data_IF_266871837451
#
_entry.id   IF_266871837451
#
_cell.length_a   1.000
_cell.length_b   1.000
_cell.length_c   1.000
_cell.angle_alpha   90.00
_cell.angle_beta   90.00
_cell.angle_gamma   90.00
#
_symmetry.space_group_name_H-M   'P 1'
#
loop_
_entity.id
_entity.type
_entity.pdbx_description
1 polymer ?
#
# COMPACT_ATOMS: atom_id res chain seq x y z
N UNK A 1 20.16 4.38 20.36
CA UNK A 1 21.72 4.05 20.38
C UNK A 1 21.93 4.34 22.01
N UNK A 2 21.95 4.88 22.89
CA UNK A 2 21.75 4.85 24.26
C UNK A 2 21.56 3.86 25.36
N UNK A 3 20.63 3.69 25.03
CA UNK A 3 19.65 1.94 25.60
C UNK A 3 20.64 0.99 25.26
N UNK A 4 21.07 0.39 23.78
CA UNK A 4 21.88 -0.66 23.34
C UNK A 4 23.41 -0.19 23.35
N UNK A 5 24.26 0.78 23.55
CA UNK A 5 25.01 1.18 24.54
C UNK A 5 25.04 0.50 25.97
N UNK A 6 24.40 1.48 26.36
CA UNK A 6 24.38 0.84 27.97
C UNK A 6 24.11 -0.75 28.37
N UNK A 7 23.73 -1.92 27.29
CA UNK A 7 23.41 -2.81 27.48
C UNK A 7 24.92 -3.77 26.80
N UNK A 8 26.09 -2.81 26.89
CA UNK A 8 27.06 -3.10 26.21
C UNK A 8 27.57 -3.77 24.79
N UNK A 9 26.96 -3.10 23.88
CA UNK A 9 26.33 -2.99 22.64
C UNK A 9 27.11 -1.78 22.12
N UNK A 10 28.03 -1.94 21.17
CA UNK A 10 28.75 -0.91 20.26
C UNK A 10 27.92 -0.84 19.40
N UNK A 11 27.07 0.35 19.50
CA UNK A 11 25.78 1.80 18.34
C UNK A 11 26.73 2.60 17.77
N UNK A 12 25.69 2.64 16.54
CA UNK A 12 25.67 3.99 15.45
C UNK A 12 24.45 4.68 15.72
N UNK A 13 23.93 5.81 15.02
CA UNK A 13 22.79 6.51 15.26
C UNK A 13 22.96 7.31 13.92
N UNK A 14 22.39 7.12 12.56
CA UNK A 14 22.32 8.43 11.34
C UNK A 14 21.13 8.17 11.04
N UNK A 15 21.10 9.43 10.78
CA UNK A 15 20.32 10.16 9.85
C UNK A 15 20.05 9.70 8.42
N UNK A 16 18.88 9.63 7.54
CA UNK A 16 18.87 9.41 6.19
C UNK A 16 19.86 9.87 5.45
N UNK A 17 19.74 11.04 5.35
CA UNK A 17 21.21 11.99 4.65
C UNK A 17 22.28 11.53 5.28
N UNK A 18 22.96 10.77 6.22
CA UNK A 18 24.34 10.41 6.77
C UNK A 18 24.89 9.07 6.14
N UNK A 19 23.22 8.30 5.80
CA UNK A 19 23.35 6.60 5.07
C UNK A 19 23.24 6.86 3.75
N UNK A 20 23.01 7.94 3.13
CA UNK A 20 23.16 8.43 1.86
C UNK A 20 21.89 8.14 0.72
N UNK A 21 20.68 8.44 1.69
CA UNK A 21 19.37 8.21 1.17
C UNK A 21 18.95 9.37 -0.23
N UNK A 22 19.32 9.30 -0.85
CA UNK A 22 18.50 10.46 -1.94
C UNK A 22 17.14 10.24 -2.71
N UNK A 23 16.39 11.24 -3.05
CA UNK A 23 14.78 11.23 -3.11
C UNK A 23 15.09 12.32 -4.49
N UNK A 24 13.67 12.47 -4.80
CA UNK A 24 12.96 13.49 -5.42
C UNK A 24 12.72 14.54 -4.79
N UNK A 25 12.34 15.82 -4.99
CA UNK A 25 12.03 16.55 -4.56
C UNK A 25 10.38 17.21 -3.99
N UNK A 26 9.93 15.86 -3.92
CA UNK A 26 8.17 16.00 -3.34
C UNK A 26 8.57 15.71 -2.01
N UNK A 27 8.77 16.98 -1.46
CA UNK A 27 8.88 16.94 0.79
C UNK A 27 8.24 16.24 1.02
N UNK A 28 6.94 15.66 0.75
CA UNK A 28 5.99 15.23 1.87
C UNK A 28 5.89 14.07 1.34
N UNK A 29 6.13 13.83 -0.35
CA UNK A 29 6.09 11.65 -0.62
C UNK A 29 6.84 11.83 -1.55
N UNK A 30 8.01 11.53 -0.81
CA UNK A 30 9.36 11.41 -1.84
C UNK A 30 9.88 10.30 -2.18
N UNK A 31 9.95 10.02 -3.25
CA UNK A 31 10.30 8.54 -3.97
C UNK A 31 12.10 8.62 -3.40
N UNK A 32 12.42 7.01 -3.22
CA UNK A 32 13.90 6.87 -3.07
C UNK A 32 14.94 7.15 -4.26
N UNK A 33 15.17 7.42 -4.89
CA UNK A 33 16.60 6.90 -6.26
C UNK A 33 17.78 6.54 -5.94
N UNK A 34 18.04 6.46 -5.02
CA UNK A 34 19.15 6.40 -4.36
C UNK A 34 19.63 5.68 -3.11
N UNK A 35 20.55 4.44 -2.30
CA UNK A 35 20.43 4.62 -1.51
C UNK A 35 22.20 4.31 -1.49
N UNK A 36 22.93 4.99 -0.74
CA UNK A 36 24.46 4.54 -0.51
C UNK A 36 24.75 4.39 0.85
N UNK A 37 25.17 3.13 1.01
CA UNK A 37 25.44 2.46 2.07
C UNK A 37 26.74 2.21 2.37
N UNK A 38 27.85 2.91 1.88
CA UNK A 38 29.22 3.02 1.99
C UNK A 38 29.34 3.15 3.97
N UNK A 39 28.69 3.95 4.40
CA UNK A 39 28.76 4.63 5.41
C UNK A 39 28.46 3.74 6.04
N UNK A 40 27.29 2.75 6.20
CA UNK A 40 27.05 2.15 7.08
C UNK A 40 27.42 0.39 7.02
N UNK A 41 28.27 -0.01 5.66
CA UNK A 41 29.11 -0.90 5.50
C UNK A 41 30.46 -0.63 6.89
N UNK A 42 30.82 0.78 6.35
CA UNK A 42 31.95 1.11 6.96
C UNK A 42 31.61 0.55 8.65
N UNK A 43 30.50 0.65 9.44
CA UNK A 43 30.01 0.70 10.98
C UNK A 43 29.99 -0.59 11.07
N UNK A 44 29.08 -1.75 10.28
CA UNK A 44 29.10 -2.36 10.28
C UNK A 44 30.09 -3.63 10.20
N UNK A 45 30.96 -3.15 9.45
CA UNK A 45 32.75 -3.14 9.69
C UNK A 45 33.52 -3.75 10.98
N UNK A 46 32.96 -3.09 11.35
CA UNK A 46 33.17 -2.49 12.87
C UNK A 46 32.81 -3.05 14.00
N UNK A 47 32.19 -4.04 13.38
CA UNK A 47 31.09 -4.37 14.39
C UNK A 47 30.26 -3.72 15.21
N UNK A 48 29.33 -2.70 14.82
CA UNK A 48 28.74 -1.64 15.52
C UNK A 48 27.34 -1.88 15.05
N UNK A 49 26.19 -2.35 15.94
CA UNK A 49 25.06 -2.03 15.64
C UNK A 49 24.61 -0.52 14.91
N UNK A 50 24.15 -0.20 13.91
CA UNK A 50 23.42 0.88 13.39
C UNK A 50 22.24 1.28 12.90
N UNK A 51 22.16 2.33 13.26
CA UNK A 51 20.61 2.96 13.58
C UNK A 51 20.22 3.88 12.58
N UNK A 52 19.25 3.50 12.08
CA UNK A 52 18.97 4.54 10.63
C UNK A 52 17.83 4.82 11.27
N UNK A 53 17.80 6.55 11.21
CA UNK A 53 16.51 7.29 11.36
C UNK A 53 15.78 7.41 10.15
N UNK A 54 14.84 5.74 9.80
CA UNK A 54 14.02 6.20 8.52
C UNK A 54 13.11 7.09 7.95
N UNK A 55 12.12 7.07 6.71
CA UNK A 55 11.13 7.84 6.61
C UNK A 55 11.79 9.07 6.36
N UNK A 56 12.48 9.54 6.10
CA UNK A 56 13.63 10.59 5.15
C UNK A 56 14.71 10.32 4.28
N UNK A 57 15.01 11.30 3.70
CA UNK A 57 15.83 11.15 3.07
C UNK A 57 16.78 12.77 2.47
N UNK A 58 17.10 12.88 1.43
CA UNK A 58 17.53 14.25 0.75
C UNK A 58 17.46 14.61 -0.87
N UNK A 59 16.93 15.43 -0.98
CA UNK A 59 16.98 15.87 -2.61
C UNK A 59 18.32 16.31 -2.96
N UNK A 60 18.24 16.36 -4.61
CA UNK A 60 19.67 17.15 -4.85
C UNK A 60 20.03 18.24 -4.67
N UNK A 61 19.10 19.23 -3.96
CA UNK A 61 19.36 20.57 -3.31
C UNK A 61 19.97 20.78 -1.88
N UNK A 62 20.19 19.11 -1.33
CA UNK A 62 20.41 18.86 0.33
C UNK A 62 19.44 18.77 1.10
N UNK A 63 18.08 19.41 0.51
CA UNK A 63 16.71 19.24 1.63
C UNK A 63 16.36 18.08 2.07
N UNK A 64 16.01 18.38 3.14
CA UNK A 64 15.31 17.12 4.16
C UNK A 64 13.97 16.93 3.20
N UNK A 65 13.86 15.67 3.03
CA UNK A 65 12.35 15.45 2.19
C UNK A 65 11.69 13.92 3.18
N UNK A 66 10.63 13.85 3.15
CA UNK A 66 9.78 12.46 4.03
C UNK A 66 9.75 12.08 2.62
N UNK A 67 9.43 10.50 2.84
CA UNK A 67 8.77 9.38 2.48
C UNK A 67 7.13 9.36 2.09
N UNK A 68 6.81 10.31 3.34
CA UNK A 68 4.76 9.57 3.51
C UNK A 68 5.03 8.40 4.07
N UNK A 69 3.51 8.20 4.14
CA UNK A 69 3.08 7.10 4.44
C UNK A 69 3.51 5.42 4.48
N UNK A 70 4.28 4.92 5.22
CA UNK A 70 4.75 3.72 5.12
C UNK A 70 5.94 4.06 5.02
N UNK A 71 6.24 4.87 5.11
CA UNK A 71 7.98 5.28 4.70
C UNK A 71 8.82 4.74 5.58
N UNK A 72 8.81 4.41 6.67
CA UNK A 72 9.59 3.56 7.82
C UNK A 72 9.60 2.35 7.18
N UNK A 73 8.44 1.54 6.94
CA UNK A 73 9.06 0.25 6.10
C UNK A 73 9.48 0.62 4.79
N UNK A 74 9.20 1.41 3.87
CA UNK A 74 9.98 1.76 2.82
C UNK A 74 11.46 1.68 2.85
N UNK A 75 11.95 2.72 3.93
CA UNK A 75 13.33 2.53 4.43
C UNK A 75 14.31 1.49 4.71
N UNK A 76 13.39 0.76 5.44
CA UNK A 76 13.92 -0.65 6.12
C UNK A 76 14.44 -1.39 5.10
N UNK A 77 13.36 -1.74 3.65
CA UNK A 77 13.12 -2.51 2.53
C UNK A 77 14.84 -1.83 1.42
N UNK A 78 14.66 -0.80 1.38
CA UNK A 78 15.63 -0.19 0.51
C UNK A 78 16.63 -0.09 1.18
N UNK A 79 16.97 -0.19 2.41
CA UNK A 79 18.36 -0.62 2.89
C UNK A 79 19.19 -1.78 3.03
N UNK A 80 18.13 -2.70 3.33
CA UNK A 80 18.34 -4.25 2.73
C UNK A 80 18.24 -4.77 1.68
N UNK A 81 17.97 -3.79 0.55
CA UNK A 81 18.19 -4.06 -0.70
C UNK A 81 19.58 -3.67 -0.68
N UNK A 82 19.80 -2.07 -0.43
CA UNK A 82 21.46 -1.98 -0.68
C UNK A 82 22.13 -2.52 0.01
N UNK A 83 22.26 -3.58 0.96
CA UNK A 83 22.86 -3.91 1.61
C UNK A 83 23.29 -5.30 1.36
N UNK A 84 22.43 -5.80 0.28
CA UNK A 84 22.02 -6.99 0.26
C UNK A 84 21.73 -7.92 1.53
N UNK A 85 20.73 -7.73 2.40
CA UNK A 85 20.85 -8.80 3.52
C UNK A 85 19.40 -9.49 2.81
N UNK A 86 19.86 -10.72 3.58
CA UNK A 86 19.36 -11.90 3.42
C UNK A 86 17.74 -12.18 4.25
N UNK A 87 17.38 -11.10 4.70
CA UNK A 87 16.33 -10.69 5.37
C UNK A 87 15.79 -9.22 6.30
N UNK A 88 14.44 -8.92 5.77
CA UNK A 88 14.43 -7.79 6.05
C UNK A 88 12.79 -8.06 7.31
N UNK A 89 12.93 -7.76 8.71
CA UNK A 89 12.17 -7.89 9.71
C UNK A 89 11.06 -6.30 9.62
N UNK A 90 9.82 -6.82 9.47
CA UNK A 90 9.16 -5.23 10.04
C UNK A 90 8.57 -6.02 11.19
N UNK A 91 8.84 -5.02 12.68
CA UNK A 91 8.21 -5.09 13.62
C UNK A 91 6.92 -3.97 13.24
N UNK A 92 6.20 -4.73 13.90
CA UNK A 92 4.68 -4.16 14.19
C UNK A 92 3.44 -3.97 15.23
N UNK A 93 2.12 -3.37 14.89
CA UNK A 93 1.51 -3.79 16.27
C UNK A 93 1.08 -4.94 16.17
N UNK A 94 0.89 -5.88 14.72
CA UNK A 94 0.30 -6.98 14.81
C UNK A 94 1.35 -8.00 14.84
N UNK A 95 1.37 -9.64 14.84
CA UNK A 95 2.17 -10.76 15.11
C UNK A 95 2.18 -11.14 13.69
N UNK A 96 2.09 -10.48 12.40
CA UNK A 96 1.77 -11.10 10.89
C UNK A 96 0.56 -10.97 10.39
N UNK A 97 0.65 -11.28 9.17
CA UNK A 97 -0.67 -11.56 7.69
C UNK A 97 -1.69 -12.29 8.30
N UNK A 98 -2.98 -11.79 8.05
CA UNK A 98 -3.82 -12.97 8.26
C UNK A 98 -4.86 -13.50 7.37
N UNK A 99 -5.46 -14.24 7.07
CA UNK A 99 -6.55 -14.34 6.22
C UNK A 99 -7.65 -13.19 6.16
N UNK A 100 -7.93 -12.87 7.11
CA UNK A 100 -8.62 -11.18 7.70
C UNK A 100 -8.41 -10.53 8.82
N UNK A 101 -8.84 -9.40 8.74
CA UNK A 101 -8.59 -8.52 10.06
C UNK A 101 -8.95 -9.69 11.25
N UNK A 102 -8.10 -9.95 12.19
CA UNK A 102 -8.66 -10.90 13.15
C UNK A 102 -9.77 -10.46 14.48
N UNK A 103 -9.56 -8.59 14.11
CA UNK A 103 -10.18 -7.82 14.84
C UNK A 103 -11.70 -8.23 14.34
N UNK A 104 -12.17 -8.30 13.31
CA UNK A 104 -13.85 -8.41 12.37
C UNK A 104 -14.34 -9.86 12.55
N UNK A 105 -13.36 -10.55 12.03
CA UNK A 105 -13.15 -12.41 12.02
C UNK A 105 -12.13 -12.67 12.82
N UNK A 106 -13.05 -13.41 14.12
CA UNK A 106 -12.40 -13.65 15.48
C UNK A 106 -11.22 -15.44 14.93
N UNK A 107 -12.17 -15.94 13.71
CA UNK A 107 -11.65 -17.26 13.45
C UNK A 107 -10.53 -17.06 12.41
N UNK A 108 -10.09 -15.74 12.00
CA UNK A 108 -9.01 -15.20 10.93
C UNK A 108 -7.75 -16.30 11.09
N UNK A 109 -7.01 -16.67 10.44
CA UNK A 109 -5.98 -17.56 10.61
C UNK A 109 -4.77 -16.84 10.48
N UNK A 110 -3.61 -16.75 10.84
CA UNK A 110 -2.22 -16.76 10.79
C UNK A 110 -1.58 -17.10 9.47
N UNK A 111 -1.69 -16.72 8.46
CA UNK A 111 -0.44 -17.16 7.33
C UNK A 111 1.04 -17.17 8.28
N UNK A 112 1.65 -18.05 7.73
CA UNK A 112 2.93 -18.41 7.72
C UNK A 112 3.83 -18.06 6.96
N UNK A 113 3.34 -18.03 5.37
CA UNK A 113 4.09 -17.48 4.03
C UNK A 113 2.72 -16.53 3.63
N UNK A 114 3.22 -16.09 2.55
CA UNK A 114 2.90 -15.26 1.51
C UNK A 114 3.48 -15.08 0.53
N UNK A 115 3.03 -14.81 -0.86
CA UNK A 115 3.38 -13.95 -2.23
C UNK A 115 3.90 -12.28 -1.99
N UNK A 116 4.66 -11.96 -2.49
CA UNK A 116 4.40 -10.82 -2.75
C UNK A 116 3.27 -10.15 -3.12
N UNK A 117 2.87 -10.89 -4.51
CA UNK A 117 2.15 -10.40 -5.00
C UNK A 117 0.53 -10.95 -4.40
N UNK A 118 -0.45 -11.72 -3.48
CA UNK A 118 -0.93 -11.73 -2.65
C UNK A 118 -0.82 -10.82 -1.43
N UNK A 119 0.39 -10.03 -0.93
CA UNK A 119 0.78 -9.41 -0.19
C UNK A 119 0.52 -7.46 -0.65
N UNK A 120 0.26 -7.43 -1.96
CA UNK A 120 0.26 -6.40 -2.53
C UNK A 120 -1.23 -6.13 -2.68
N UNK A 121 -1.45 -7.23 -3.15
CA UNK A 121 -3.21 -7.22 -3.08
C UNK A 121 -3.88 -7.03 -2.31
N UNK A 122 -3.50 -7.69 -0.92
CA UNK A 122 -4.08 -7.44 0.16
C UNK A 122 -3.69 -6.09 0.91
N UNK A 123 -2.90 -5.25 0.55
CA UNK A 123 -2.56 -4.24 1.11
C UNK A 123 -2.88 -2.95 0.20
N UNK A 124 -3.53 -3.49 -0.83
CA UNK A 124 -3.56 -2.32 -1.97
C UNK A 124 -5.47 -2.15 -1.39
N UNK A 125 -6.30 -3.47 -1.34
CA UNK A 125 -7.60 -4.03 -0.87
C UNK A 125 -8.17 -3.52 0.23
N UNK A 126 -7.03 -2.59 1.25
CA UNK A 126 -7.22 -2.58 2.76
C UNK A 126 -6.82 -3.19 3.71
N UNK A 127 -6.01 -3.96 3.51
CA UNK A 127 -4.94 -4.90 5.19
C UNK A 127 -3.67 -3.88 5.02
N UNK A 128 -3.96 -3.37 5.91
CA UNK A 128 -3.18 -2.70 6.61
C UNK A 128 -1.50 -2.61 7.57
N UNK A 129 -1.21 -4.09 6.69
CA UNK A 129 0.17 -4.39 7.76
C UNK A 129 1.33 -3.87 7.31
N UNK A 130 1.33 -3.78 5.64
CA UNK A 130 2.62 -3.34 4.94
C UNK A 130 2.10 -2.57 3.79
N UNK A 131 3.22 -1.44 4.12
CA UNK A 131 2.71 -1.08 2.89
C UNK A 131 3.33 -0.85 1.69
N UNK A 132 2.22 -0.90 0.82
CA UNK A 132 2.77 -1.90 -1.26
C UNK A 132 3.95 -1.04 -1.41
N UNK A 133 4.36 0.53 -1.31
CA UNK A 133 5.55 0.66 -1.79
C UNK A 133 6.48 0.05 -1.09
N UNK A 134 6.83 -0.76 0.48
CA UNK A 134 7.89 -1.31 0.69
C UNK A 134 7.91 -2.73 0.17
N UNK A 135 6.59 -3.39 -0.44
CA UNK A 135 6.23 -4.49 -0.57
C UNK A 135 7.13 -4.91 -1.87
N UNK A 136 6.79 -4.04 -2.96
CA UNK A 136 7.11 -3.80 -4.54
C UNK A 136 8.23 -3.68 -4.31
N UNK A 137 8.96 -2.64 -3.35
CA UNK A 137 10.63 -2.53 -3.58
C UNK A 137 11.49 -4.24 -3.01
N UNK A 138 10.85 -4.85 -1.99
CA UNK A 138 10.95 -6.31 -1.89
C UNK A 138 10.90 -6.86 -2.85
N UNK A 139 9.79 -6.99 -3.78
CA UNK A 139 9.54 -7.66 -4.82
C UNK A 139 10.72 -7.95 -5.53
N UNK A 140 10.88 -6.22 -6.41
CA UNK A 140 11.54 -5.86 -7.32
C UNK A 140 12.64 -6.92 -7.39
N UNK A 141 13.66 -6.57 -5.81
CA UNK A 141 14.99 -6.83 -5.86
C UNK A 141 15.08 -7.93 -4.68
N UNK A 142 13.92 -9.20 -4.41
CA UNK A 142 13.66 -10.67 -4.27
C UNK A 142 14.13 -10.51 -2.81
N UNK A 143 14.04 -9.30 -1.90
CA UNK A 143 14.57 -9.30 -1.00
C UNK A 143 13.15 -9.82 0.17
N UNK A 144 13.54 -11.29 1.20
CA UNK A 144 12.33 -11.63 2.17
C UNK A 144 12.14 -11.00 3.07
N UNK A 145 11.05 -10.37 3.15
CA UNK A 145 10.14 -9.63 4.37
C UNK A 145 9.55 -10.63 5.46
N UNK A 146 10.02 -10.64 6.59
CA UNK A 146 9.35 -11.30 8.04
C UNK A 146 8.68 -9.96 8.57
N UNK A 147 6.56 -9.83 8.89
CA UNK A 147 5.98 -9.23 9.70
C UNK A 147 6.41 -10.13 11.44
N UNK A 148 6.42 -9.16 12.17
CA UNK A 148 6.49 -10.03 13.35
C UNK A 148 5.94 -8.38 14.53
N UNK A 149 5.43 -9.28 15.51
CA UNK A 149 5.18 -8.38 16.33
C UNK A 149 6.38 -7.66 17.46
N UNK A 150 6.03 -6.32 17.62
CA UNK A 150 7.00 -5.74 18.56
C UNK A 150 6.24 -5.86 20.18
N UNK A 151 5.39 -7.05 20.12
CA UNK A 151 4.98 -7.22 21.58
C UNK A 151 4.98 -8.16 22.18
N UNK A 152 4.70 -9.41 21.39
CA UNK A 152 4.64 -10.69 21.10
C UNK A 152 5.76 -11.47 20.94
N UNK A 153 6.90 -12.06 21.45
CA UNK A 153 7.57 -13.23 20.50
C UNK A 153 6.87 -14.49 20.70
N UNK A 154 6.57 -13.99 19.06
CA UNK A 154 6.30 -14.91 17.95
C UNK A 154 6.76 -15.48 17.19
N UNK A 155 6.56 -15.92 16.01
CA UNK A 155 7.10 -16.52 14.74
C UNK A 155 6.26 -15.43 13.78
N UNK A 156 6.67 -14.85 13.27
CA UNK A 156 5.96 -13.83 11.85
C UNK A 156 5.85 -14.41 10.53
N UNK A 157 5.28 -13.65 9.78
CA UNK A 157 4.71 -13.87 8.16
C UNK A 157 5.55 -13.59 7.17
N UNK A 158 6.36 -14.69 6.94
CA UNK A 158 7.53 -14.59 5.52
C UNK A 158 6.66 -13.88 4.63
N UNK A 159 6.83 -13.22 3.62
CA UNK A 159 6.56 -12.82 2.21
C UNK A 159 7.83 -12.62 1.34
N UNK A 160 7.37 -13.69 0.50
CA UNK A 160 8.82 -13.60 -0.78
C UNK A 160 8.00 -14.51 -1.99
N UNK A 161 8.81 -14.38 -2.97
CA UNK A 161 8.32 -14.70 -4.22
C UNK A 161 7.44 -16.10 -4.13
N UNK A 162 8.07 -17.43 -3.43
CA UNK A 162 7.52 -18.57 -3.74
C UNK A 162 6.85 -18.98 -2.32
N UNK A 163 5.92 -19.29 -2.41
CA UNK A 163 5.32 -20.36 -1.20
C UNK A 163 5.49 -21.63 -1.28
N UNK A 164 5.90 -22.51 -0.09
CA UNK A 164 5.55 -24.15 0.21
C UNK A 164 4.11 -24.51 -0.06
N UNK A 165 3.31 -24.47 -1.23
CA UNK A 165 1.86 -24.87 -0.64
C UNK A 165 1.72 -26.10 -1.76
N UNK A 166 1.45 -27.15 -0.81
CA UNK A 166 1.25 -28.68 -1.67
C UNK A 166 0.37 -28.34 -2.37
N UNK A 167 -1.06 -27.77 -1.52
CA UNK A 167 -2.53 -27.69 -2.60
C UNK A 167 -2.62 -26.58 -2.91
N UNK A 168 -3.23 -25.92 -3.65
CA UNK A 168 -3.51 -24.41 -4.19
C UNK A 168 -4.47 -24.22 -3.14
N UNK A 169 -4.55 -23.16 -1.84
CA UNK A 169 -5.49 -22.88 -1.66
C UNK A 169 -6.52 -21.32 -2.63
N UNK A 170 -7.46 -21.23 -2.47
CA UNK A 170 -8.00 -20.39 -3.99
C UNK A 170 -8.33 -19.40 -3.15
N UNK A 171 -8.31 -19.34 -2.26
CA UNK A 171 -8.33 -17.94 -1.46
C UNK A 171 -7.35 -17.41 -0.62
N UNK A 172 -6.72 -16.82 -0.67
CA UNK A 172 -5.49 -16.33 0.65
C UNK A 172 -5.74 -15.51 1.77
N UNK A 173 -7.03 -14.73 1.15
CA UNK A 173 -7.79 -13.65 2.25
C UNK A 173 -8.88 -12.96 1.73
N UNK A 174 -9.25 -12.31 2.50
CA UNK A 174 -10.46 -11.52 2.86
C UNK A 174 -9.50 -9.81 3.27
N UNK A 175 -9.98 -8.67 2.46
CA UNK A 175 -9.60 -7.73 2.82
C UNK A 175 -10.74 -6.47 2.99
N UNK A 176 -11.10 -5.78 3.69
CA UNK A 176 -12.41 -4.72 3.67
C UNK A 176 -11.41 -3.35 3.95
N UNK A 177 -12.25 -2.50 3.07
CA UNK A 177 -11.84 -0.88 3.25
C UNK A 177 -12.99 -0.85 3.60
N UNK A 178 -13.19 0.59 4.69
CA UNK A 178 -14.11 1.04 5.31
C UNK A 178 -14.27 2.52 5.02
N UNK A 179 -13.57 3.29 4.20
CA UNK A 179 -12.81 4.69 4.38
C UNK A 179 -13.01 4.76 2.55
N UNK A 180 -13.82 4.52 2.07
CA UNK A 180 -14.16 4.47 0.94
C UNK A 180 -15.66 5.20 0.25
N UNK A 181 -16.31 5.86 0.22
CA UNK A 181 -17.17 6.77 -1.09
C UNK A 181 -17.68 6.10 -2.01
N UNK A 182 -18.75 5.79 -2.48
CA UNK A 182 -19.54 5.54 -3.80
C UNK A 182 -20.11 6.92 -4.05
N UNK A 183 -19.58 7.27 -5.60
CA UNK A 183 -20.46 8.51 -6.10
C UNK A 183 -21.29 7.40 -7.56
N UNK A 184 -22.69 7.75 -7.78
CA UNK A 184 -22.74 7.40 -8.97
C UNK A 184 -23.89 8.94 -9.68
N UNK A 185 -23.03 8.78 -11.17
CA UNK A 185 -23.25 9.92 -11.55
C UNK A 185 -24.75 9.31 -12.47
N UNK A 186 -25.78 9.49 -12.65
CA UNK A 186 -26.83 9.16 -13.20
C UNK A 186 -27.70 9.83 -15.04
N UNK A 187 -28.00 9.19 -15.24
CA UNK A 187 -28.36 9.63 -16.68
C UNK A 187 -26.91 10.66 -17.41
N UNK A 188 -25.97 9.64 -17.76
CA UNK A 188 -25.13 10.25 -18.49
C UNK A 188 -24.97 10.18 -20.39
N UNK A 189 -25.10 11.45 -20.51
CA UNK A 189 -25.32 11.06 -22.47
C UNK A 189 -24.34 10.33 -23.05
N UNK A 190 -24.96 9.06 -23.73
CA UNK A 190 -23.59 8.21 -24.29
C UNK A 190 -22.76 8.75 -25.33
N UNK A 191 -22.37 9.49 -25.02
CA UNK A 191 -21.19 10.07 -25.93
C UNK A 191 -19.62 9.83 -25.93
N UNK A 192 -19.16 9.06 -27.19
CA UNK A 192 -17.79 9.20 -27.04
C UNK A 192 -16.86 9.75 -26.34
N UNK A 193 -16.10 8.93 -25.14
CA UNK A 193 -15.16 10.28 -25.08
C UNK A 193 -15.78 10.78 -23.08
N UNK A 194 -16.78 10.66 -22.83
CA UNK A 194 -17.63 11.20 -21.57
C UNK A 194 -16.94 10.82 -20.36
N UNK A 195 -16.78 9.42 -20.14
CA UNK A 195 -15.64 8.85 -19.48
C UNK A 195 -14.61 9.60 -19.24
N UNK A 196 -13.99 9.53 -20.36
CA UNK A 196 -12.44 10.12 -20.49
C UNK A 196 -12.41 11.27 -19.83
N UNK A 197 -13.47 12.61 -20.36
CA UNK A 197 -13.45 13.98 -19.69
C UNK A 197 -13.43 13.63 -18.01
N UNK A 198 -14.61 12.72 -17.63
CA UNK A 198 -15.12 12.40 -15.99
C UNK A 198 -13.72 12.57 -15.51
N UNK A 199 -12.93 11.12 -16.17
CA UNK A 199 -11.81 10.79 -15.35
C UNK A 199 -10.65 11.45 -15.19
N UNK A 200 -10.03 12.34 -16.73
CA UNK A 200 -9.60 13.17 -16.69
C UNK A 200 -9.19 14.45 -15.89
N UNK A 201 -10.72 15.10 -15.88
CA UNK A 201 -11.13 16.12 -14.65
C UNK A 201 -10.86 15.62 -13.06
N UNK A 202 -11.45 14.70 -12.86
CA UNK A 202 -10.62 13.86 -11.76
C UNK A 202 -9.48 13.74 -11.12
N UNK A 203 -8.59 13.54 -12.15
CA UNK A 203 -7.33 13.43 -12.28
C UNK A 203 -6.49 14.77 -12.01
N UNK A 204 -6.65 15.81 -12.83
CA UNK A 204 -6.54 17.08 -12.52
C UNK A 204 -6.04 17.40 -11.14
N UNK A 205 -7.31 17.48 -10.90
CA UNK A 205 -7.66 17.61 -9.67
C UNK A 205 -6.89 16.80 -8.43
N UNK A 206 -6.48 15.68 -8.74
CA UNK A 206 -5.73 14.72 -7.91
C UNK A 206 -6.49 13.72 -6.78
N UNK A 207 -7.68 13.52 -7.61
CA UNK A 207 -8.88 12.66 -6.55
C UNK A 207 -8.42 11.32 -7.47
N UNK A 208 -8.24 10.52 -6.60
CA UNK A 208 -8.09 8.93 -7.10
C UNK A 208 -9.32 8.07 -7.16
N UNK A 209 -9.65 7.41 -7.70
CA UNK A 209 -11.04 6.86 -8.40
C UNK A 209 -10.56 5.20 -8.10
N UNK A 210 -10.74 4.24 -7.34
CA UNK A 210 -10.40 2.92 -7.29
C UNK A 210 -11.40 1.77 -8.44
N UNK A 211 -12.55 1.88 -8.15
CA UNK A 211 -13.22 0.54 -8.83
C UNK A 211 -14.43 1.82 -9.97
N UNK A 212 -14.44 1.15 -10.54
CA UNK A 212 -15.72 2.11 -11.80
C UNK A 212 -16.33 1.18 -12.05
N UNK A 213 -17.71 1.32 -12.67
CA UNK A 213 -18.65 0.51 -13.18
C UNK A 213 -19.42 1.37 -13.85
N UNK A 214 -19.87 1.02 -15.27
CA UNK A 214 -20.73 1.58 -16.29
C UNK A 214 -21.46 0.57 -16.49
N UNK A 215 -23.09 1.33 -16.11
CA UNK A 215 -23.92 0.75 -16.70
C UNK A 215 -24.50 1.21 -18.09
N UNK A 216 -25.76 0.12 -18.66
CA UNK A 216 -26.40 0.79 -19.89
C UNK A 216 -28.05 1.50 -18.80
N UNK A 217 -27.56 2.11 -19.23
CA UNK A 217 -29.16 2.63 -19.01
C UNK A 217 -30.54 2.50 -19.96
N UNK A 218 -31.44 3.25 -19.99
CA UNK A 218 -32.28 3.32 -21.20
C UNK A 218 -32.18 4.47 -21.79
N UNK A 219 -32.67 4.44 -22.60
CA UNK A 219 -32.57 5.73 -23.67
C UNK A 219 -31.12 6.38 -24.58
N UNK A 220 -30.37 5.74 -24.95
CA UNK A 220 -29.35 6.24 -24.77
C UNK A 220 -28.52 7.39 -23.79
N UNK A 221 -28.69 6.82 -22.46
CA UNK A 221 -27.64 7.36 -21.31
C UNK A 221 -27.44 5.96 -20.39
N UNK A 222 -26.22 6.80 -19.87
CA UNK A 222 -25.29 5.41 -18.99
C UNK A 222 -25.48 5.96 -17.42
N UNK A 223 -25.28 5.05 -16.45
CA UNK A 223 -24.90 5.59 -15.08
C UNK A 223 -23.21 5.15 -15.38
N UNK A 224 -22.31 6.22 -14.34
CA UNK A 224 -21.00 5.74 -14.12
C UNK A 224 -20.84 5.99 -12.68
N UNK A 225 -21.31 4.91 -12.21
CA UNK A 225 -20.74 4.57 -10.24
C UNK A 225 -19.32 4.30 -10.36
N UNK A 226 -18.65 5.01 -9.51
CA UNK A 226 -16.98 4.87 -9.01
C UNK A 226 -16.45 5.05 -7.70
N UNK A 227 -16.13 4.22 -6.87
CA UNK A 227 -15.91 4.28 -5.57
C UNK A 227 -14.75 5.71 -5.22
N UNK A 228 -14.25 6.07 -4.20
CA UNK A 228 -12.94 7.05 -4.12
C UNK A 228 -12.71 7.37 -2.42
N UNK A 229 -11.39 7.44 -2.04
CA UNK A 229 -11.63 7.59 -0.15
C UNK A 229 -12.41 8.33 0.21
N UNK A 230 -13.07 8.69 1.21
CA UNK A 230 -14.41 9.30 2.04
C UNK A 230 -13.37 10.56 2.58
N UNK A 231 -12.63 10.81 2.42
CA UNK A 231 -11.58 12.03 2.64
C UNK A 231 -12.14 13.20 1.40
N UNK A 232 -12.09 12.53 0.25
CA UNK A 232 -11.78 13.12 -1.27
C UNK A 232 -13.38 13.52 -1.71
N UNK A 233 -14.43 13.41 -1.04
CA UNK A 233 -15.87 13.13 -1.33
C UNK A 233 -16.10 14.51 -1.47
N UNK A 234 -16.30 15.52 -0.70
CA UNK A 234 -16.59 16.83 -0.26
C UNK A 234 -15.61 17.45 -1.73
N UNK A 235 -14.44 17.42 -2.02
CA UNK A 235 -13.71 17.82 -3.34
C UNK A 235 -14.12 17.11 -4.19
N UNK A 236 -14.62 16.31 -4.71
CA UNK A 236 -15.08 15.52 -5.67
C UNK A 236 -16.59 16.20 -5.95
N UNK A 237 -17.46 16.09 -5.56
CA UNK A 237 -18.66 16.35 -5.45
C UNK A 237 -18.70 17.65 -5.88
N UNK A 238 -18.07 18.62 -5.00
CA UNK A 238 -17.73 20.14 -5.65
C UNK A 238 -17.51 20.15 -7.20
N UNK A 239 -16.37 19.88 -7.50
CA UNK A 239 -15.58 19.63 -8.97
C UNK A 239 -16.93 19.23 -9.99
N UNK A 240 -17.24 18.20 -9.89
CA UNK A 240 -18.88 17.41 -10.77
C UNK A 240 -20.12 18.41 -10.61
N UNK A 241 -20.37 18.88 -9.45
CA UNK A 241 -21.62 20.18 -9.59
C UNK A 241 -21.15 21.12 -10.31
N UNK A 242 -19.27 21.56 -10.49
CA UNK A 242 -19.31 22.79 -11.26
C UNK A 242 -19.04 22.36 -12.70
N UNK A 243 -18.99 21.19 -13.19
CA UNK A 243 -19.00 20.71 -14.44
C UNK A 243 -20.14 20.37 -14.61
N UNK A 244 -21.20 20.46 -14.41
CA UNK A 244 -22.48 19.12 -14.30
C UNK A 244 -23.06 19.41 -15.82
N UNK A 245 -23.07 20.44 -16.02
CA UNK A 245 -23.16 20.83 -17.98
C UNK A 245 -22.17 20.69 -18.86
N UNK A 246 -20.89 20.31 -18.43
CA UNK A 246 -20.50 20.12 -19.49
C UNK A 246 -19.72 18.55 -19.24
N UNK A 247 -20.55 17.65 -18.58
CA UNK A 247 -20.59 16.21 -18.15
C UNK A 247 -21.83 15.61 -18.44
N UNK A 248 -22.87 16.02 -18.62
CA UNK A 248 -24.45 16.27 -18.84
C UNK A 248 -24.80 14.55 -18.13
N UNK A 249 -24.98 14.65 -16.99
CA UNK A 249 -25.56 14.01 -16.19
C UNK A 249 -26.69 14.40 -15.42
N UNK A 250 -27.85 13.79 -14.66
CA UNK A 250 -29.08 14.14 -14.06
C UNK A 250 -28.79 14.70 -13.37
N UNK A 251 -28.66 13.31 -12.46
CA UNK A 251 -28.11 14.12 -10.69
C UNK A 251 -26.58 13.14 -10.40
N UNK A 252 -26.17 13.61 -9.08
CA UNK A 252 -25.16 12.44 -8.57
C UNK A 252 -25.46 11.97 -7.07
N UNK A 253 -25.57 10.79 -7.02
CA UNK A 253 -25.93 9.87 -5.30
C UNK A 253 -24.31 9.81 -5.44
N UNK A 254 -24.80 10.07 -3.90
CA UNK A 254 -23.17 10.02 -3.09
C UNK A 254 -23.48 9.06 -1.52
N UNK A 255 -22.83 8.24 -1.81
CA UNK A 255 -23.18 6.96 -0.26
C UNK A 255 -21.96 6.84 0.47
N UNK A 256 -21.87 7.29 1.75
CA UNK A 256 -20.70 7.52 2.40
C UNK A 256 -20.61 6.01 3.55
N UNK A 257 -22.03 5.41 3.15
CA UNK A 257 -21.76 4.32 4.36
C UNK A 257 -21.68 2.74 3.78
N UNK A 258 -21.05 2.92 2.39
CA UNK A 258 -20.48 1.95 2.17
C UNK A 258 -18.77 0.86 2.63
N UNK A 259 -18.92 0.00 2.47
CA UNK A 259 -17.57 -1.03 2.96
C UNK A 259 -17.05 -1.49 1.20
N UNK A 260 -15.96 -1.81 0.77
CA UNK A 260 -15.68 -2.63 0.48
C UNK A 260 -15.03 -3.89 0.63
N UNK A 261 -15.42 -5.49 0.49
CA UNK A 261 -14.57 -6.33 0.82
C UNK A 261 -14.22 -6.76 -0.16
N UNK A 262 -13.14 -7.45 -0.70
CA UNK A 262 -12.25 -8.12 -1.92
C UNK A 262 -11.67 -9.33 -0.98
N UNK A 263 -11.91 -10.59 -2.05
CA UNK A 263 -11.15 -11.42 -2.15
C UNK A 263 -10.42 -11.30 -2.92
N UNK A 264 -8.92 -12.24 -2.32
CA UNK A 264 -7.68 -12.15 -2.71
C UNK A 264 -7.46 -13.62 -2.91
N UNK A 265 -6.40 -14.12 -3.88
CA UNK A 265 -6.06 -15.78 -4.47
C UNK A 265 -5.86 -16.23 -5.39
N UNK A 266 -4.39 -16.07 -6.01
CA UNK A 266 -4.18 -16.88 -7.18
C UNK A 266 -4.89 -17.74 -7.48
N UNK A 267 -5.35 -18.69 -6.52
CA UNK A 267 -6.39 -19.86 -7.44
C UNK A 267 -7.70 -19.69 -8.06
N UNK A 268 -8.35 -18.47 -7.75
CA UNK A 268 -9.76 -17.79 -8.52
C UNK A 268 -9.64 -17.95 -9.73
N UNK A 269 -8.64 -17.62 -10.16
CA UNK A 269 -8.52 -18.10 -12.00
C UNK A 269 -8.59 -19.44 -12.41
N UNK A 270 -9.95 -19.48 -13.41
CA UNK A 270 -10.61 -21.36 -13.94
C UNK A 270 -10.62 -21.93 -12.67
N UNK A 271 -11.30 -21.55 -11.63
CA UNK A 271 -12.06 -22.78 -10.45
C UNK A 271 -13.22 -21.86 -10.30
N UNK A 272 -14.47 -22.26 -11.22
CA UNK A 272 -15.46 -22.27 -10.99
C UNK A 272 -16.51 -22.34 -9.32
N UNK A 273 -16.92 -21.60 -9.24
CA UNK A 273 -18.08 -21.57 -7.60
C UNK A 273 -16.76 -20.75 -6.93
N UNK A 274 -15.57 -20.31 -7.08
CA UNK A 274 -15.00 -19.76 -6.05
C UNK A 274 -15.99 -18.75 -5.25
N UNK A 275 -16.52 -18.19 -6.30
CA UNK A 275 -17.70 -16.55 -5.77
C UNK A 275 -18.97 -17.41 -4.58
N UNK A 276 -19.00 -18.11 -4.82
CA UNK A 276 -20.26 -18.64 -4.43
C UNK A 276 -19.69 -19.24 -3.02
N UNK A 277 -18.81 -19.57 -2.40
CA UNK A 277 -18.50 -19.73 -1.24
C UNK A 277 -17.54 -19.10 -0.08
#
# INVERSE_FOLDING_TARGET
>A
AMAIEKMGYPVVSLCGWQVGITTNSNHSDARIRRVDCDRVRQELDRKRIVLVAGFQGVDRSGDVTTLGRGGSDTTAVAMAVALQADLCQIFTDVDGVYTSDPRVVPEAKKLDEITYNEMLELASLGAQVLHNRSVELAKSYNIQLEVLSSFVEAPGTIVKEVVKKVEKTYITGVAQDKKIARIALVGMADEPGVAYKLFNLLAKEKVNVDMILQSLGHDEEKDIVFTLADKDVVRCASLLDENKDSLHFDHMDIDTSVSKVSIVGAGMLGNPGVAAK
#
